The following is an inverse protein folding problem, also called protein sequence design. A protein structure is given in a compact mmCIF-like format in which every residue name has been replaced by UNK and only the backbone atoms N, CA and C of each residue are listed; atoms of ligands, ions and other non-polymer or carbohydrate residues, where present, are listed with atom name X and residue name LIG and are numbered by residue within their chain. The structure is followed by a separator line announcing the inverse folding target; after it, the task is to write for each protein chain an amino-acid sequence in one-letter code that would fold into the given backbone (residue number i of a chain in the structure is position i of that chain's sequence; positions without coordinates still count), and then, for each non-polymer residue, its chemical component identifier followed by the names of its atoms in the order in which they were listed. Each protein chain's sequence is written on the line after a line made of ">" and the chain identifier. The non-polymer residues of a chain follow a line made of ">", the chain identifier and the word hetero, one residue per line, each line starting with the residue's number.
data_IF_717745954558
#
_entry.id   IF_717745954558
#
_cell.length_a   1.000
_cell.length_b   1.000
_cell.length_c   1.000
_cell.angle_alpha   90.00
_cell.angle_beta   90.00
_cell.angle_gamma   90.00
#
_symmetry.space_group_name_H-M   'P 1'
#
loop_
_entity.id
_entity.type
_entity.pdbx_description
1 polymer ?
#
# COMPACT_ATOMS: atom_id res chain seq x y z
N UNK A 1 9.06 -17.69 7.20
CA UNK A 1 7.69 -17.77 7.58
C UNK A 1 7.10 -15.97 8.40
N UNK A 2 7.84 -15.40 9.16
CA UNK A 2 7.67 -13.77 9.89
C UNK A 2 7.73 -12.82 8.93
N UNK A 3 8.42 -12.57 7.71
CA UNK A 3 8.65 -11.88 6.73
C UNK A 3 7.18 -11.65 6.34
N UNK A 4 6.61 -12.85 5.92
CA UNK A 4 5.62 -12.82 5.01
C UNK A 4 3.97 -12.52 5.61
N UNK A 5 4.06 -12.21 6.75
CA UNK A 5 3.34 -11.98 7.97
C UNK A 5 3.51 -10.27 8.11
N UNK A 6 4.48 -9.76 8.29
CA UNK A 6 5.19 -8.43 8.38
C UNK A 6 4.30 -7.72 7.05
N UNK A 7 4.68 -8.30 5.61
CA UNK A 7 4.25 -7.87 4.69
C UNK A 7 2.97 -7.79 4.06
N UNK A 8 2.15 -8.64 5.23
CA UNK A 8 0.42 -8.39 4.91
C UNK A 8 0.16 -7.74 6.16
N UNK A 9 0.90 -7.21 6.93
CA UNK A 9 0.55 -6.47 7.84
C UNK A 9 0.89 -4.67 7.53
N UNK A 10 1.78 -4.54 6.42
CA UNK A 10 1.80 -3.61 5.95
C UNK A 10 1.10 -2.95 5.05
N UNK A 11 0.61 -4.21 3.94
CA UNK A 11 -0.68 -4.05 3.19
C UNK A 11 -2.02 -3.68 3.84
N UNK A 12 -2.30 -3.75 5.21
CA UNK A 12 -3.40 -3.80 5.97
C UNK A 12 -3.11 -2.08 6.25
N UNK A 13 -1.91 -1.69 6.67
CA UNK A 13 -1.58 -0.22 6.96
C UNK A 13 -2.10 0.55 5.53
N UNK A 14 -1.54 -0.01 4.55
CA UNK A 14 -1.82 1.05 3.41
C UNK A 14 -3.36 1.06 3.05
N UNK A 15 -4.18 -0.57 2.87
CA UNK A 15 -5.97 -0.18 3.41
C UNK A 15 -6.03 1.03 3.92
N UNK A 16 -5.53 1.09 5.71
CA UNK A 16 -6.01 1.82 6.30
C UNK A 16 -5.96 3.21 5.90
N UNK A 17 -4.66 3.37 5.53
CA UNK A 17 -3.82 4.82 5.52
C UNK A 17 -4.86 5.00 4.15
N UNK A 18 -5.07 4.47 2.82
CA UNK A 18 -6.13 4.90 1.89
C UNK A 18 -7.49 5.09 2.35
N UNK A 19 -8.04 4.47 3.71
CA UNK A 19 -9.09 4.93 3.77
C UNK A 19 -9.55 6.20 5.06
N UNK A 20 -8.36 6.42 5.26
CA UNK A 20 -8.22 8.15 5.87
C UNK A 20 -8.16 8.81 4.50
N UNK A 21 -6.74 8.65 3.99
CA UNK A 21 -6.30 9.82 3.13
C UNK A 21 -6.24 8.76 1.39
N UNK A 22 -6.34 9.53 0.60
CA UNK A 22 -5.97 8.61 -0.72
C UNK A 22 -4.52 8.67 -0.93
N UNK A 23 -3.53 9.04 -0.07
CA UNK A 23 -2.03 9.35 -0.21
C UNK A 23 -1.57 9.15 1.41
N UNK A 24 -0.22 8.89 1.28
CA UNK A 24 0.52 8.64 2.49
C UNK A 24 1.74 8.79 2.38
N UNK A 25 2.74 9.13 3.62
CA UNK A 25 3.79 9.07 3.51
C UNK A 25 4.62 7.68 3.76
N UNK A 26 5.87 7.43 3.41
CA UNK A 26 6.65 6.69 4.02
C UNK A 26 6.66 6.72 5.93
N UNK A 27 6.52 7.99 6.42
CA UNK A 27 6.66 8.13 7.58
C UNK A 27 5.33 7.73 8.27
N UNK A 28 4.39 7.09 7.63
CA UNK A 28 3.00 6.88 8.33
C UNK A 28 3.34 5.21 7.75
N UNK A 29 3.66 4.87 6.95
CA UNK A 29 4.34 3.35 7.05
C UNK A 29 4.87 2.38 8.13
N UNK A 30 6.16 3.60 8.22
CA UNK A 30 6.97 3.94 9.20
C UNK A 30 6.66 3.45 10.18
N UNK A 31 5.75 4.90 10.95
CA UNK A 31 5.06 4.71 12.21
C UNK A 31 3.94 3.65 12.76
N UNK A 32 3.24 3.02 11.55
CA UNK A 32 2.11 2.06 12.03
C UNK A 32 2.95 0.75 11.87
N UNK A 33 4.14 0.44 11.18
CA UNK A 33 5.12 -0.52 11.24
C UNK A 33 5.75 -0.94 12.78
N UNK A 34 5.86 0.12 13.15
CA UNK A 34 6.78 0.14 14.32
C UNK A 34 5.54 0.04 15.48
N UNK A 35 4.37 0.49 15.45
CA UNK A 35 3.01 0.29 16.49
C UNK A 35 2.52 -1.52 16.26
N UNK A 36 2.68 -1.90 15.18
CA UNK A 36 2.39 -3.26 14.76
C UNK A 36 3.90 -4.10 15.03
N UNK A 37 4.80 -3.88 15.58
CA UNK A 37 6.01 -5.03 15.95
C UNK A 37 6.81 -5.40 14.89
N UNK A 38 6.88 -4.19 13.76
CA UNK A 38 7.80 -4.74 12.49
C UNK A 38 9.04 -4.20 13.03
N UNK A 39 9.88 -4.75 13.14
CA UNK A 39 11.08 -4.55 13.08
C UNK A 39 11.28 -2.58 12.20
N UNK A 40 12.21 -1.96 12.98
CA UNK A 40 12.30 -0.95 11.80
C UNK A 40 13.76 -1.73 10.15
N UNK A 41 14.49 -2.36 10.63
CA UNK A 41 15.37 -2.42 9.62
C UNK A 41 14.57 -3.33 8.64
N UNK A 42 13.57 -3.80 9.25
CA UNK A 42 13.05 -4.86 7.66
C UNK A 42 11.63 -3.87 7.24
N UNK A 43 11.43 -2.51 7.79
CA UNK A 43 10.14 -1.83 7.28
C UNK A 43 10.88 -1.22 5.86
N UNK A 44 11.91 -0.82 5.30
CA UNK A 44 12.42 -0.70 4.44
C UNK A 44 11.93 -1.42 3.02
N UNK A 45 12.92 -2.85 3.74
CA UNK A 45 12.63 -4.10 2.85
C UNK A 45 11.30 -4.39 2.20
N UNK A 46 10.28 -4.34 3.23
CA UNK A 46 8.82 -4.73 3.32
C UNK A 46 8.20 -3.81 2.04
N UNK A 47 8.22 -2.70 2.03
CA UNK A 47 8.09 -0.88 1.26
C UNK A 47 8.76 -1.09 0.09
N UNK A 48 9.73 -1.48 0.18
CA UNK A 48 10.44 -1.83 -1.45
C UNK A 48 9.79 -3.10 -2.01
N UNK A 49 9.02 -4.25 -1.21
CA UNK A 49 8.82 -5.17 -1.79
C UNK A 49 7.54 -4.44 -2.59
N UNK A 50 5.97 -4.08 -1.26
CA UNK A 50 5.04 -3.68 -1.68
C UNK A 50 4.80 -2.61 -3.28
N UNK A 51 6.05 -2.12 -3.72
CA UNK A 51 6.76 -1.18 -4.78
C UNK A 51 6.86 -2.16 -5.98
N UNK A 52 7.79 -3.20 -5.76
CA UNK A 52 7.76 -4.74 -6.79
C UNK A 52 6.59 -5.58 -7.13
N UNK A 53 5.38 -5.39 -6.15
CA UNK A 53 4.64 -6.42 -6.37
C UNK A 53 3.49 -5.12 -6.84
N UNK A 54 3.59 -3.90 -6.70
CA UNK A 54 3.24 -2.97 -7.80
C UNK A 54 1.62 -2.37 -6.77
N UNK A 55 1.81 -2.73 -5.68
CA UNK A 55 0.44 -2.79 -4.43
C UNK A 55 0.75 -1.11 -4.10
N UNK A 56 1.82 -0.66 -3.96
CA UNK A 56 2.26 0.75 -4.36
C UNK A 56 2.64 1.70 -4.98
N UNK A 57 2.59 3.25 -5.31
CA UNK A 57 3.57 3.82 -6.46
C UNK A 57 4.00 5.19 -5.36
N UNK A 58 5.14 5.37 -5.77
CA UNK A 58 5.54 6.54 -5.15
C UNK A 58 4.63 7.84 -6.18
N UNK A 59 4.06 8.98 -6.19
CA UNK A 59 3.57 9.86 -6.83
C UNK A 59 5.04 10.52 -7.37
N UNK A 60 4.68 11.19 -8.80
CA UNK A 60 5.75 11.35 -9.07
C UNK A 60 6.20 13.03 -9.05
N UNK A 61 7.25 13.57 -8.24
CA UNK A 61 7.48 14.63 -7.72
C UNK A 61 7.15 15.14 -6.53
N UNK A 62 6.78 13.91 -5.57
CA UNK A 62 6.28 14.41 -4.06
C UNK A 62 6.74 12.78 -3.16
N UNK A 63 6.44 12.88 -2.24
CA UNK A 63 7.45 12.23 -1.19
C UNK A 63 6.01 11.31 -0.72
N UNK A 64 5.10 11.29 -1.34
CA UNK A 64 4.17 10.61 -1.48
C UNK A 64 3.75 9.08 -1.86
N UNK A 65 3.02 8.03 -1.31
CA UNK A 65 2.55 7.35 -2.32
C UNK A 65 0.85 6.73 -1.90
N UNK A 66 0.64 6.30 -2.77
CA UNK A 66 -0.49 5.69 -3.12
C UNK A 66 -0.89 3.88 -3.34
N UNK A 67 -1.83 4.19 -3.09
CA UNK A 67 -2.01 2.36 -3.72
C UNK A 67 -2.44 1.87 -5.17
N UNK A 68 -1.84 1.23 -5.61
CA UNK A 68 -2.70 1.18 -6.60
C UNK A 68 -3.98 0.01 -7.32
N UNK A 69 -4.78 0.79 -7.16
CA UNK A 69 -5.70 0.34 -7.82
C UNK A 69 -6.15 -0.26 -8.60
N UNK A 70 -5.78 -1.29 -9.06
CA UNK A 70 -6.50 -2.20 -10.87
C UNK A 70 -7.85 -2.13 -10.27
N UNK A 71 -8.73 -1.11 -10.85
CA UNK A 71 -10.04 -1.03 -11.22
C UNK A 71 -10.15 -1.90 -12.31
N UNK A 72 -10.17 -3.03 -12.17
CA UNK A 72 -11.50 -4.02 -13.43
C UNK A 72 -12.25 -2.97 -13.98
N UNK A 73 -12.45 -2.23 -14.49
CA UNK A 73 -13.10 -1.74 -15.56
C UNK A 73 -14.13 -2.82 -16.70
N UNK A 74 -13.59 -3.74 -16.27
CA UNK A 74 -13.70 -5.15 -17.03
C UNK A 74 -15.75 -5.63 -16.51
N UNK A 75 -15.79 -5.28 -15.94
CA UNK A 75 -17.34 -4.87 -15.30
C UNK A 75 -18.30 -3.98 -15.74
N UNK A 76 -18.14 -3.05 -15.87
CA UNK A 76 -18.86 -1.67 -15.82
C UNK A 76 -19.29 -1.34 -17.14
N UNK A 77 -18.91 -2.29 -18.30
CA UNK A 77 -19.44 -1.95 -19.95
C UNK A 77 -20.45 -3.25 -19.93
N UNK A 78 -20.71 -4.13 -19.79
CA UNK A 78 -22.11 -4.71 -19.43
C UNK A 78 -23.69 -4.36 -19.04
N UNK A 79 -23.50 -2.85 -18.68
CA UNK A 79 -24.62 -2.26 -18.21
C UNK A 79 -24.97 -1.30 -18.89
N UNK A 80 -25.08 -1.03 -19.86
CA UNK A 80 -25.47 -0.10 -20.94
C UNK A 80 -26.97 -0.52 -21.82
N UNK A 81 -28.27 -0.84 -21.32
CA UNK A 81 -29.00 -1.15 -22.81
C UNK A 81 -28.98 -0.04 -23.60
N UNK A 82 -28.67 -0.38 -25.34
CA UNK A 82 -29.01 0.82 -26.30
C UNK A 82 -30.31 1.14 -25.95
#
# INVERSE_FOLDING_TARGET
>A
MVEQEYLEELKRAVLELEGHANMFSFEDLENYAKGHGIPEKEVDGLIHELIAEEYIHKIHGTELYSRTVHKDYSQAAEKQPL
#
